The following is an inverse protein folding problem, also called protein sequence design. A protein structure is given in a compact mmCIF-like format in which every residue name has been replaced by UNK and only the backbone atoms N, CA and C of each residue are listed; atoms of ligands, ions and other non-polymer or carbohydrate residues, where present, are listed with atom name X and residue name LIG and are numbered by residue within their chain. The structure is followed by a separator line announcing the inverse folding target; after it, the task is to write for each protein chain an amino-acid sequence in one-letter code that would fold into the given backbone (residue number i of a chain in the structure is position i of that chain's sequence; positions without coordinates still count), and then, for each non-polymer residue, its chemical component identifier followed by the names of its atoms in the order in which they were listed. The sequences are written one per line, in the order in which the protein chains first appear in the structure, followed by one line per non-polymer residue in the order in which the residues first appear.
data_IF_457635274332
#
_entry.id   IF_457635274332
#
_cell.length_a   1.000
_cell.length_b   1.000
_cell.length_c   1.000
_cell.angle_alpha   90.00
_cell.angle_beta   90.00
_cell.angle_gamma   90.00
#
_symmetry.space_group_name_H-M   'P 1'
#
loop_
_entity.id
_entity.type
_entity.pdbx_description
1 polymer ?
#
# COMPACT_ATOMS: atom_id res chain seq x y z
N UNK A 1 -6.94 8.65 -19.08
CA UNK A 1 -6.73 8.13 -17.95
C UNK A 1 -5.62 7.97 -17.77
N UNK A 2 -4.10 8.39 -17.02
CA UNK A 2 -2.85 8.03 -17.32
C UNK A 2 -2.68 6.98 -15.68
N UNK A 3 -2.52 5.62 -15.87
CA UNK A 3 -2.82 4.56 -15.33
C UNK A 3 -1.41 4.39 -14.44
N UNK A 4 0.08 5.05 -15.57
CA UNK A 4 0.89 5.14 -14.53
C UNK A 4 1.47 6.03 -13.12
N UNK A 5 1.53 4.93 -12.50
CA UNK A 5 2.56 5.74 -10.69
C UNK A 5 4.25 5.34 -11.50
N UNK A 6 4.90 6.57 -10.81
CA UNK A 6 5.55 6.99 -11.31
C UNK A 6 6.64 5.86 -10.08
N UNK A 7 8.06 5.93 -10.79
CA UNK A 7 8.88 4.98 -9.56
C UNK A 7 8.81 5.61 -7.79
N UNK A 8 8.91 6.70 -8.20
CA UNK A 8 8.48 7.23 -6.73
C UNK A 8 7.16 6.86 -5.72
N UNK A 9 6.38 6.99 -6.39
CA UNK A 9 4.70 6.86 -5.95
C UNK A 9 4.79 5.21 -5.43
N UNK A 10 5.54 4.41 -6.11
CA UNK A 10 5.45 3.03 -6.11
C UNK A 10 6.14 2.69 -4.69
N UNK A 11 7.36 3.48 -4.65
CA UNK A 11 7.98 3.18 -3.27
C UNK A 11 7.63 3.88 -2.03
N UNK A 12 6.50 5.05 -2.87
CA UNK A 12 6.37 5.49 -1.40
C UNK A 12 4.74 4.42 -0.94
N UNK A 13 4.44 3.63 -1.48
CA UNK A 13 3.18 3.03 -1.91
C UNK A 13 3.77 1.78 -0.90
N UNK A 14 4.83 0.92 -1.25
CA UNK A 14 5.82 0.25 -0.68
C UNK A 14 6.34 -0.02 0.81
N UNK A 15 6.29 1.52 1.27
CA UNK A 15 7.25 1.98 2.51
C UNK A 15 5.51 2.35 3.11
N UNK A 16 4.36 3.08 3.00
CA UNK A 16 3.07 2.71 3.85
C UNK A 16 3.28 1.05 4.28
N UNK A 17 2.80 0.05 3.12
CA UNK A 17 2.49 -1.00 3.36
C UNK A 17 3.72 -1.66 4.17
N UNK A 18 4.66 -1.58 4.37
CA UNK A 18 5.69 -2.18 5.35
C UNK A 18 6.03 -1.59 6.44
N UNK A 19 5.54 0.12 6.55
CA UNK A 19 5.73 0.30 8.23
C UNK A 19 4.24 0.14 8.85
N UNK A 20 2.76 0.19 7.84
CA UNK A 20 1.69 -0.31 8.82
C UNK A 20 1.67 -1.47 9.42
N UNK A 21 2.38 -2.52 8.34
CA UNK A 21 2.59 -3.71 8.53
C UNK A 21 3.59 -4.09 10.22
N UNK A 22 4.91 -3.48 10.28
CA UNK A 22 5.73 -3.27 11.35
C UNK A 22 5.32 -2.59 12.52
N UNK A 23 4.36 -1.60 12.37
CA UNK A 23 3.93 -0.92 13.16
C UNK A 23 2.49 -1.63 14.37
N UNK A 24 2.09 -1.86 13.30
CA UNK A 24 0.40 -2.70 13.20
C UNK A 24 1.06 -4.29 13.94
N UNK A 25 2.06 -4.90 13.80
CA UNK A 25 2.58 -6.05 14.60
C UNK A 25 3.33 -5.45 15.97
N UNK A 26 3.99 -4.75 15.99
CA UNK A 26 5.19 -4.27 16.87
C UNK A 26 4.43 -3.51 18.57
N UNK A 27 3.91 -2.55 17.53
CA UNK A 27 3.32 -1.35 18.52
C UNK A 27 1.36 -1.59 18.88
N UNK A 28 0.96 -2.83 18.07
CA UNK A 28 -0.66 -2.14 17.70
C UNK A 28 -1.02 -0.99 17.27
N UNK A 29 -0.33 -0.59 16.62
CA UNK A 29 -0.74 1.38 16.18
C UNK A 29 -0.85 1.12 14.20
N UNK A 30 -1.44 1.50 13.91
CA UNK A 30 -1.83 1.67 12.32
C UNK A 30 -1.31 3.72 12.12
N UNK A 31 -0.21 3.31 11.80
CA UNK A 31 0.34 5.19 11.31
C UNK A 31 -0.94 5.93 10.12
N UNK A 32 -1.26 7.13 10.19
CA UNK A 32 -1.90 8.21 9.70
C UNK A 32 -0.49 8.78 8.38
N UNK A 33 -1.46 8.78 7.36
CA UNK A 33 -0.25 8.95 6.38
C UNK A 33 -0.92 10.17 5.45
N UNK A 34 -0.34 11.36 4.18
CA UNK A 34 -0.80 11.92 4.21
C UNK A 34 -0.24 11.72 2.96
N UNK A 35 -0.95 12.03 1.46
CA UNK A 35 -0.50 11.90 0.32
C UNK A 35 -0.48 13.06 -0.50
N UNK A 36 0.34 14.01 -1.27
CA UNK A 36 0.12 14.94 -1.94
C UNK A 36 -0.34 14.75 -3.20
N UNK A 37 0.23 13.46 -3.89
CA UNK A 37 0.37 12.63 -5.25
C UNK A 37 -1.55 12.53 -5.24
N UNK A 38 -2.18 12.60 -5.91
CA UNK A 38 -3.43 12.20 -6.91
C UNK A 38 -3.52 11.28 -7.20
N UNK A 39 -2.37 10.54 -7.54
CA UNK A 39 -2.80 9.39 -7.89
C UNK A 39 -2.78 8.15 -6.98
N UNK A 40 -1.81 8.70 -5.84
CA UNK A 40 -2.01 7.65 -4.59
C UNK A 40 -3.62 8.17 -3.90
N UNK A 41 -4.22 9.07 -4.40
CA UNK A 41 -5.66 9.57 -3.93
C UNK A 41 -7.06 9.31 -4.77
N UNK A 42 -6.32 8.38 -5.58
CA UNK A 42 -7.31 7.82 -6.63
C UNK A 42 -7.91 6.07 -5.95
N UNK A 43 -9.42 6.02 -6.06
CA UNK A 43 -9.69 4.60 -5.73
C UNK A 43 -9.59 3.61 -6.74
N UNK A 44 -8.37 2.95 -6.15
CA UNK A 44 -8.13 1.75 -6.95
C UNK A 44 -8.18 0.58 -6.28
N UNK A 45 -8.10 -0.92 -6.57
CA UNK A 45 -8.06 -1.91 -5.47
C UNK A 45 -5.99 -1.87 -5.50
N UNK A 46 -6.00 -2.73 -4.62
CA UNK A 46 -4.51 -2.63 -4.33
C UNK A 46 -4.35 -4.35 -3.78
N UNK A 47 -2.91 -5.12 -3.82
CA UNK A 47 -2.76 -6.20 -3.37
C UNK A 47 -1.70 -5.81 -2.39
N UNK A 48 -1.54 -6.60 -1.59
CA UNK A 48 -0.06 -6.52 -0.52
C UNK A 48 0.35 -8.15 -0.42
N UNK A 49 1.53 -8.20 -1.29
CA UNK A 49 2.42 -9.26 -1.10
C UNK A 49 3.35 -9.18 -0.65
N UNK A 50 3.16 -10.33 0.74
CA UNK A 50 4.69 -10.52 1.63
C UNK A 50 5.56 -11.64 0.63
N UNK A 51 7.11 -11.87 0.77
CA UNK A 51 7.69 -12.90 0.40
C UNK A 51 9.00 -13.38 1.54
N UNK A 52 9.26 -14.34 1.72
CA UNK A 52 10.12 -14.78 2.68
C UNK A 52 11.15 -15.39 1.76
N UNK A 53 12.39 -14.76 1.03
CA UNK A 53 13.26 -15.87 1.07
C UNK A 53 13.33 -16.31 -0.57
N UNK A 54 12.11 -15.29 -1.30
CA UNK A 54 11.61 -15.40 -2.52
C UNK A 54 9.99 -16.39 -2.89
N UNK A 55 9.96 -16.90 -1.48
CA UNK A 55 8.88 -17.52 -1.35
C UNK A 55 8.18 -16.49 -0.66
N UNK A 56 6.22 -16.76 -1.19
CA UNK A 56 4.92 -16.15 -0.91
C UNK A 56 5.03 -16.82 0.64
N UNK A 57 4.76 -15.71 1.32
CA UNK A 57 4.16 -15.86 3.10
C UNK A 57 2.63 -15.44 2.78
N UNK A 58 2.44 -14.42 2.26
CA UNK A 58 1.01 -14.12 2.42
C UNK A 58 0.73 -12.88 1.12
N UNK A 59 -0.69 -12.59 1.04
CA UNK A 59 -1.03 -11.85 -0.11
C UNK A 59 -2.68 -11.79 -0.19
N UNK A 60 -2.69 -10.45 0.06
CA UNK A 60 -4.18 -9.73 0.64
C UNK A 60 -4.63 -8.46 -0.38
N UNK A 61 -5.44 -8.54 -0.44
CA UNK A 61 -6.45 -7.23 -0.95
C UNK A 61 -7.22 -6.91 -1.70
N UNK A 62 -8.31 -6.43 -2.81
CA UNK A 62 -8.90 -6.39 -3.62
C UNK A 62 -9.02 -5.38 -4.70
N UNK A 63 -9.88 -6.25 -5.56
CA UNK A 63 -10.28 -5.53 -7.00
C UNK A 63 -10.58 -4.48 -7.38
N UNK A 64 -11.32 -3.68 -6.31
CA UNK A 64 -11.69 -2.35 -6.48
C UNK A 64 -11.67 -2.20 -4.70
N UNK A 65 -12.10 -0.66 -4.88
CA UNK A 65 -11.95 -0.12 -3.76
C UNK A 65 -12.60 1.32 -3.34
N UNK A 66 -13.47 1.93 -2.12
CA UNK A 66 -13.93 2.98 -2.49
C UNK A 66 -13.24 3.80 -1.35
N UNK A 67 -11.80 3.86 -0.46
CA UNK A 67 -10.57 4.18 -0.06
C UNK A 67 -9.72 5.03 -1.18
N UNK A 68 -9.12 5.81 -0.59
CA UNK A 68 -7.86 6.36 -1.84
C UNK A 68 -6.89 4.96 -1.43
N UNK A 69 -6.28 4.37 -2.42
CA UNK A 69 -5.23 4.14 -3.22
C UNK A 69 -3.94 3.85 -1.99
N UNK A 70 -3.65 4.40 -1.06
CA UNK A 70 -2.32 5.01 -0.38
C UNK A 70 -3.21 4.31 1.16
N UNK A 71 -4.68 3.85 1.62
CA UNK A 71 -5.82 3.54 2.31
C UNK A 71 -5.79 2.36 1.90
N UNK A 72 -5.79 1.45 1.30
CA UNK A 72 -5.57 0.29 0.83
C UNK A 72 -4.94 -0.96 1.41
#
# INVERSE_FOLDING_TARGET
MNSNLSATEKEKLLAIARESIVSHIRKRQIPDYTVEEESLSARRGCFVTIKCQGKLRGCLGQFTSDKPLYQE
#
